data_IF_512005337803
#
_entry.id   IF_512005337803
#
_cell.length_a   1.000
_cell.length_b   1.000
_cell.length_c   1.000
_cell.angle_alpha   90.00
_cell.angle_beta   90.00
_cell.angle_gamma   90.00
#
_symmetry.space_group_name_H-M   'P 1'
#
loop_
_entity.id
_entity.type
_entity.pdbx_description
1 polymer ?
#
# COMPACT_ATOMS: atom_id res chain seq x y z
N UNK A 1 -27.85 -44.73 17.10
CA UNK A 1 -27.23 -43.36 17.57
C UNK A 1 -27.28 -42.57 16.05
N UNK A 2 -27.70 -41.76 16.04
CA UNK A 2 -27.73 -40.68 14.83
C UNK A 2 -27.02 -39.58 15.18
N UNK A 3 -25.07 -39.54 14.56
CA UNK A 3 -24.72 -38.68 14.57
C UNK A 3 -25.08 -37.72 13.32
N UNK A 4 -25.40 -36.74 14.05
CA UNK A 4 -25.91 -35.51 13.50
C UNK A 4 -24.69 -34.57 12.62
N UNK A 5 -24.62 -34.57 11.38
CA UNK A 5 -23.22 -33.68 11.16
C UNK A 5 -23.82 -32.21 10.42
N UNK A 6 -23.38 -31.61 11.18
CA UNK A 6 -23.99 -30.09 11.15
C UNK A 6 -22.83 -29.89 9.73
N UNK A 7 -23.54 -29.57 8.82
CA UNK A 7 -22.62 -29.09 7.75
C UNK A 7 -22.54 -27.55 7.95
N UNK A 8 -21.45 -27.43 8.56
CA UNK A 8 -21.29 -25.50 8.31
C UNK A 8 -21.01 -24.96 7.25
N UNK A 9 -22.47 -24.70 6.06
CA UNK A 9 -21.81 -24.02 5.29
C UNK A 9 -21.15 -22.83 4.99
N UNK A 10 -20.15 -22.87 4.88
CA UNK A 10 -18.87 -21.70 5.09
C UNK A 10 -19.43 -20.86 3.91
N UNK A 11 -19.70 -19.89 4.54
CA UNK A 11 -20.66 -18.75 3.43
C UNK A 11 -19.85 -17.69 3.14
N UNK A 12 -19.21 -18.53 2.00
CA UNK A 12 -18.01 -17.41 1.27
C UNK A 12 -18.65 -15.95 1.04
N UNK A 13 -17.51 -15.04 1.57
CA UNK A 13 -17.95 -13.95 2.04
C UNK A 13 -17.38 -13.49 0.10
N UNK A 14 -18.32 -12.58 -0.62
CA UNK A 14 -17.37 -12.34 -2.23
C UNK A 14 -16.74 -11.26 -2.15
N UNK A 15 -15.65 -11.12 -2.31
CA UNK A 15 -14.09 -10.66 -2.93
C UNK A 15 -14.56 -8.82 -2.98
N UNK A 16 -14.55 -8.27 -1.70
CA UNK A 16 -15.03 -6.57 -1.93
C UNK A 16 -14.42 -5.60 -2.84
N UNK A 17 -13.52 -6.11 -3.40
CA UNK A 17 -12.82 -5.41 -4.43
C UNK A 17 -13.70 -5.27 -5.49
N UNK A 18 -14.88 -6.21 -5.82
CA UNK A 18 -15.81 -6.14 -6.89
C UNK A 18 -16.85 -4.46 -6.98
N UNK A 19 -17.16 -4.63 -4.89
CA UNK A 19 -18.14 -3.49 -4.86
C UNK A 19 -17.59 -2.12 -5.24
N UNK A 20 -16.31 -1.89 -5.21
CA UNK A 20 -15.76 -0.54 -5.08
C UNK A 20 -16.16 0.08 -6.24
N UNK A 21 -16.65 0.10 -7.20
CA UNK A 21 -16.93 0.37 -8.63
C UNK A 21 -17.96 1.08 -9.08
N UNK A 22 -19.30 1.23 -8.36
CA UNK A 22 -20.47 1.96 -8.77
C UNK A 22 -20.66 3.11 -8.70
N UNK A 23 -19.01 3.70 -7.32
CA UNK A 23 -19.19 4.94 -7.01
C UNK A 23 -18.27 6.01 -7.94
N UNK A 24 -17.60 5.26 -7.96
CA UNK A 24 -16.17 6.29 -8.81
C UNK A 24 -16.07 6.92 -9.80
N UNK A 25 -17.20 6.14 -10.74
CA UNK A 25 -16.88 6.67 -12.18
C UNK A 25 -18.04 7.90 -12.37
N UNK A 26 -18.71 8.64 -11.26
CA UNK A 26 -19.38 9.38 -11.04
C UNK A 26 -18.78 10.63 -11.50
N UNK A 27 -18.73 11.48 -12.94
CA UNK A 27 -18.07 12.82 -13.26
C UNK A 27 -18.43 14.31 -12.27
N UNK A 28 -19.16 13.92 -11.71
CA UNK A 28 -20.20 14.93 -10.39
C UNK A 28 -19.13 14.76 -9.20
N UNK A 29 -18.55 13.59 -8.51
CA UNK A 29 -17.85 13.52 -7.54
C UNK A 29 -16.05 14.24 -7.90
N UNK A 30 -16.06 15.13 -9.05
CA UNK A 30 -14.57 15.63 -9.55
C UNK A 30 -15.02 17.17 -9.21
N UNK A 31 -15.99 17.51 -8.93
CA UNK A 31 -16.36 18.81 -8.64
C UNK A 31 -16.34 19.18 -7.28
N UNK A 32 -16.57 18.15 -6.20
CA UNK A 32 -16.49 18.23 -5.07
C UNK A 32 -14.93 17.74 -4.58
N UNK A 33 -13.72 18.49 -4.67
CA UNK A 33 -12.77 17.63 -3.69
C UNK A 33 -13.24 17.01 -2.59
N UNK A 34 -12.99 15.73 -2.73
CA UNK A 34 -13.40 14.71 -1.73
C UNK A 34 -12.83 14.81 -0.69
N UNK A 35 -12.66 16.24 0.18
CA UNK A 35 -12.26 16.18 1.32
C UNK A 35 -11.99 15.18 2.01
N UNK A 36 -10.03 15.31 1.78
CA UNK A 36 -9.56 14.27 2.71
C UNK A 36 -10.47 14.45 4.30
N UNK A 37 -11.20 13.24 4.34
CA UNK A 37 -12.23 13.48 4.91
C UNK A 37 -11.65 12.74 6.79
N UNK A 38 -12.23 13.54 7.97
CA UNK A 38 -11.59 12.48 8.93
C UNK A 38 -12.42 11.46 8.80
N UNK A 39 -13.85 11.44 8.73
CA UNK A 39 -14.89 10.01 8.72
C UNK A 39 -14.05 8.84 7.63
N UNK A 40 -12.77 8.92 6.88
CA UNK A 40 -11.96 8.20 5.95
C UNK A 40 -10.90 7.91 6.77
N UNK A 41 -10.20 8.71 7.85
CA UNK A 41 -9.23 8.25 8.99
C UNK A 41 -9.76 7.59 9.97
N UNK A 42 -10.97 7.56 10.43
CA UNK A 42 -11.64 7.53 11.20
C UNK A 42 -11.93 6.00 10.96
N UNK A 43 -12.64 5.91 9.85
CA UNK A 43 -13.07 3.91 9.07
C UNK A 43 -11.68 3.31 8.90
N UNK A 44 -10.75 3.92 8.56
CA UNK A 44 -8.88 3.37 8.69
C UNK A 44 -8.98 3.24 9.99
N UNK A 45 -8.64 3.76 10.97
CA UNK A 45 -8.42 3.73 12.35
C UNK A 45 -9.37 2.47 12.40
N UNK A 46 -10.63 2.40 12.63
CA UNK A 46 -11.13 1.46 13.13
C UNK A 46 -10.91 -0.12 12.39
N UNK A 47 -10.54 0.03 11.31
CA UNK A 47 -10.13 -1.19 10.59
C UNK A 47 -8.88 -1.81 10.68
N UNK A 48 -8.23 -1.05 11.51
CA UNK A 48 -6.52 -1.23 11.48
C UNK A 48 -6.62 -1.97 13.33
N UNK A 49 -7.77 -1.18 14.07
CA UNK A 49 -8.01 -1.40 15.37
C UNK A 49 -9.02 -3.08 15.22
N UNK A 50 -9.42 -3.18 14.42
CA UNK A 50 -10.75 -4.46 13.52
C UNK A 50 -9.55 -5.96 13.61
N UNK A 51 -8.11 -5.53 12.69
CA UNK A 51 -7.20 -6.56 12.36
C UNK A 51 -6.64 -6.78 13.53
N UNK A 52 -6.87 -6.08 14.76
CA UNK A 52 -5.80 -6.25 15.87
C UNK A 52 -4.35 -6.55 15.66
N UNK A 53 -3.28 -5.61 15.01
CA UNK A 53 -2.46 -6.48 14.00
C UNK A 53 -1.87 -7.60 13.58
N UNK A 54 -3.30 -8.20 13.39
CA UNK A 54 -2.89 -9.85 12.61
C UNK A 54 -2.22 -9.97 11.79
N UNK A 55 -1.40 -10.63 11.47
CA UNK A 55 -0.91 -11.11 10.09
C UNK A 55 -1.91 -11.62 8.92
N UNK A 56 -2.00 -11.23 7.98
CA UNK A 56 -2.90 -12.03 6.85
C UNK A 56 -2.21 -13.50 6.58
N UNK A 57 -3.44 -14.64 6.45
CA UNK A 57 -3.22 -15.65 6.43
C UNK A 57 -2.67 -15.70 5.36
N UNK A 58 -1.45 -17.32 5.46
CA UNK A 58 -0.83 -17.69 4.41
C UNK A 58 -1.66 -18.07 2.81
N UNK A 59 -3.25 -18.67 3.48
CA UNK A 59 -4.24 -18.77 2.25
C UNK A 59 -4.54 -17.09 1.48
N UNK A 60 -4.87 -16.08 2.41
CA UNK A 60 -4.99 -14.85 1.91
C UNK A 60 -3.75 -15.02 1.11
N UNK A 61 -2.95 -14.51 1.44
CA UNK A 61 -1.83 -13.96 0.78
C UNK A 61 -1.48 -14.42 -0.40
N UNK A 62 -1.41 -16.21 -0.62
CA UNK A 62 -1.71 -16.91 -1.66
C UNK A 62 -2.68 -16.29 -2.64
N UNK A 63 -4.05 -16.29 -2.38
CA UNK A 63 -4.93 -15.74 -3.21
C UNK A 63 -4.43 -14.45 -3.34
N UNK A 64 -3.90 -13.52 -3.02
CA UNK A 64 -3.56 -12.21 -3.49
C UNK A 64 -2.38 -12.14 -4.62
N UNK A 65 -1.57 -12.80 -4.42
CA UNK A 65 -0.55 -13.06 -5.31
C UNK A 65 -0.92 -13.47 -6.98
N UNK A 66 -1.81 -14.76 -6.09
CA UNK A 66 -2.57 -15.06 -7.77
C UNK A 66 -3.05 -14.31 -8.08
N UNK A 67 -4.00 -13.47 -7.77
CA UNK A 67 -4.94 -12.26 -8.25
C UNK A 67 -4.45 -11.49 -8.74
N UNK A 68 -3.54 -10.82 -8.01
CA UNK A 68 -2.80 -9.68 -8.84
C UNK A 68 -2.03 -9.91 -9.94
N UNK A 69 -1.41 -11.23 -9.78
CA UNK A 69 -0.74 -11.82 -11.28
C UNK A 69 -1.99 -12.01 -12.30
N UNK A 70 -2.55 -12.78 -12.15
CA UNK A 70 -3.75 -13.13 -13.19
C UNK A 70 -4.16 -11.45 -13.41
N UNK A 71 -4.60 -9.90 -12.44
CA UNK A 71 -4.79 -9.09 -12.61
C UNK A 71 -3.63 -8.18 -14.39
N UNK A 72 -2.99 -8.69 -13.94
CA UNK A 72 -1.40 -7.73 -14.67
C UNK A 72 -0.70 -8.33 -15.56
N UNK A 73 -0.69 -9.66 -15.42
CA UNK A 73 0.25 -10.40 -16.33
C UNK A 73 -0.29 -10.90 -17.46
N UNK A 74 0.76 -11.04 -18.35
CA UNK A 74 -0.15 -11.55 -19.66
C UNK A 74 -0.09 -13.43 -19.55
N UNK A 75 0.97 -13.64 -19.17
CA UNK A 75 1.33 -15.06 -19.07
C UNK A 75 1.65 -15.17 -17.34
N UNK A 76 0.94 -15.43 -15.95
CA UNK A 76 1.22 -15.94 -15.46
C UNK A 76 2.09 -16.94 -14.82
N UNK A 77 3.11 -16.98 -14.67
CA UNK A 77 3.53 -18.46 -14.29
C UNK A 77 3.62 -18.49 -12.50
N UNK A 78 3.63 -19.75 -12.17
CA UNK A 78 3.79 -20.66 -10.81
C UNK A 78 5.10 -20.12 -10.24
N UNK A 79 5.99 -19.64 -11.02
CA UNK A 79 7.18 -19.42 -9.74
C UNK A 79 7.23 -17.85 -9.75
N UNK A 80 6.38 -17.29 -10.55
CA UNK A 80 6.35 -15.48 -10.01
C UNK A 80 5.27 -15.28 -9.51
N UNK A 81 4.14 -16.31 -9.46
CA UNK A 81 3.26 -15.96 -8.35
C UNK A 81 3.59 -16.38 -6.72
N UNK A 82 4.69 -17.67 -6.79
CA UNK A 82 4.88 -17.77 -5.54
C UNK A 82 6.66 -16.68 -5.44
N UNK A 83 7.24 -16.26 -6.56
CA UNK A 83 7.89 -15.09 -5.94
C UNK A 83 7.19 -13.78 -5.55
N UNK A 84 5.86 -13.65 -6.10
CA UNK A 84 5.00 -12.26 -5.49
C UNK A 84 4.27 -12.54 -3.72
N UNK A 85 3.97 -13.87 -4.16
CA UNK A 85 3.70 -14.39 -2.46
C UNK A 85 5.14 -14.01 -1.13
N UNK A 86 6.09 -14.74 -1.91
CA UNK A 86 6.91 -14.25 -0.63
C UNK A 86 7.36 -13.21 -0.55
N UNK A 87 7.14 -12.18 -1.77
CA UNK A 87 7.59 -10.67 -1.49
C UNK A 87 6.56 -9.98 -0.62
N UNK A 88 5.31 -10.61 -0.76
CA UNK A 88 4.45 -9.88 -0.28
C UNK A 88 4.10 -10.60 1.77
N UNK A 89 4.70 -11.49 1.82
CA UNK A 89 5.36 -11.94 3.23
C UNK A 89 5.82 -11.04 3.99
N UNK A 90 7.43 -10.88 2.95
CA UNK A 90 8.42 -10.78 3.65
C UNK A 90 7.79 -8.76 3.92
N UNK A 91 7.47 -8.01 3.02
CA UNK A 91 6.50 -6.54 2.87
C UNK A 91 5.71 -6.77 4.52
N UNK A 92 4.67 -7.67 4.63
CA UNK A 92 4.31 -7.99 6.29
C UNK A 92 5.24 -7.66 7.34
N UNK A 93 6.30 -8.37 7.25
CA UNK A 93 7.23 -9.01 8.19
C UNK A 93 8.01 -8.09 8.69
N UNK A 94 8.72 -7.26 7.05
CA UNK A 94 9.94 -6.01 7.58
C UNK A 94 9.32 -4.71 7.78
N UNK A 95 8.14 -4.55 7.18
CA UNK A 95 7.57 -3.41 7.58
C UNK A 95 7.04 -3.58 9.08
N UNK A 96 6.55 -4.25 10.00
CA UNK A 96 5.68 -4.10 11.27
C UNK A 96 6.60 -3.93 12.05
N UNK A 97 5.68 -2.69 12.69
CA UNK A 97 6.13 -1.92 14.24
C UNK A 97 6.14 -3.01 15.20
N UNK A 98 6.78 -2.55 15.95
CA UNK A 98 6.64 -3.57 17.34
C UNK A 98 5.51 -4.08 18.18
N UNK A 99 4.95 -4.85 18.17
CA UNK A 99 3.77 -5.31 18.81
C UNK A 99 4.12 -5.29 20.04
N UNK A 100 5.21 -5.39 20.93
CA UNK A 100 5.20 -5.33 22.03
C UNK A 100 4.62 -3.46 23.15
N UNK A 101 4.61 -3.21 22.17
CA UNK A 101 3.72 -1.79 22.88
C UNK A 101 2.62 -1.22 22.39
N UNK A 102 2.05 -1.05 23.26
CA UNK A 102 0.60 -0.61 22.98
C UNK A 102 0.07 -0.11 22.19
N UNK A 103 -1.14 -0.25 21.41
CA UNK A 103 -2.03 0.24 20.32
C UNK A 103 -1.66 1.74 19.83
N UNK A 104 -2.09 3.32 21.07
CA UNK A 104 -2.16 4.02 21.00
C UNK A 104 -0.66 4.61 20.63
N UNK A 105 0.50 4.05 21.97
CA UNK A 105 1.65 4.74 21.96
C UNK A 105 2.31 4.24 20.53
N UNK A 106 2.13 2.93 19.60
CA UNK A 106 2.63 3.14 18.56
C UNK A 106 2.21 4.16 17.69
N UNK A 107 0.73 4.29 17.72
CA UNK A 107 0.16 5.18 16.48
C UNK A 107 0.35 6.46 16.55
N UNK A 108 1.00 7.07 17.66
CA UNK A 108 1.89 8.36 17.71
C UNK A 108 3.56 7.75 17.23
N UNK A 109 3.65 6.95 18.13
CA UNK A 109 4.75 6.91 17.30
C UNK A 109 5.07 7.05 16.08
N UNK A 110 4.48 6.28 15.26
CA UNK A 110 3.73 6.19 13.45
C UNK A 110 3.44 7.56 12.85
N UNK A 111 3.15 8.47 13.70
CA UNK A 111 2.74 9.68 13.11
C UNK A 111 3.63 10.59 13.51
N UNK A 112 5.01 10.75 13.88
CA UNK A 112 5.73 11.43 14.33
C UNK A 112 6.89 10.87 13.62
N UNK A 113 7.06 9.60 12.96
CA UNK A 113 7.87 9.77 12.01
C UNK A 113 8.04 10.60 10.97
N UNK A 114 9.00 10.65 10.05
CA UNK A 114 9.04 11.20 8.88
C UNK A 114 8.72 10.15 7.61
N UNK A 115 9.13 8.68 8.30
CA UNK A 115 9.08 7.85 7.22
C UNK A 115 7.65 6.63 7.02
N UNK A 116 6.71 6.95 6.52
CA UNK A 116 5.72 5.86 6.54
C UNK A 116 5.99 4.51 6.18
N UNK A 117 6.85 4.24 5.77
CA UNK A 117 6.81 2.76 5.19
C UNK A 117 7.04 2.07 6.48
N UNK A 118 7.59 1.85 7.65
CA UNK A 118 6.98 0.87 8.45
C UNK A 118 6.28 1.41 9.29
N UNK A 119 4.77 0.26 9.18
CA UNK A 119 3.63 0.31 9.24
C UNK A 119 2.66 0.05 10.76
N UNK A 120 1.91 0.61 11.30
CA UNK A 120 1.45 0.23 12.34
C UNK A 120 0.31 -1.17 12.31
N UNK A 121 0.10 -1.49 10.92
CA UNK A 121 -0.56 -2.26 10.38
C UNK A 121 -0.55 -2.81 9.04
N UNK A 122 0.77 -3.60 8.86
CA UNK A 122 0.94 -4.17 7.58
C UNK A 122 0.08 -5.04 6.54
N UNK A 123 -0.50 -6.10 7.74
CA UNK A 123 -1.84 -6.69 6.79
C UNK A 123 -3.11 -5.51 6.23
N UNK A 124 -3.22 -4.47 6.61
CA UNK A 124 -4.12 -3.78 6.21
C UNK A 124 -3.85 -2.54 5.16
N UNK A 125 -2.73 -2.23 5.30
CA UNK A 125 -2.03 -1.27 4.40
C UNK A 125 -1.67 -2.51 2.88
N UNK A 126 -0.91 -3.79 2.89
CA UNK A 126 -1.28 -4.47 1.77
C UNK A 126 -2.56 -4.76 1.03
N UNK A 127 -3.66 -4.84 1.68
CA UNK A 127 -5.15 -5.03 2.06
C UNK A 127 -5.71 -3.43 0.58
N UNK A 128 -5.20 -2.54 1.42
CA UNK A 128 -5.47 -1.52 0.91
C UNK A 128 -4.54 -1.20 -0.77
N UNK A 129 -3.05 -1.64 -0.53
CA UNK A 129 -2.58 -1.50 -1.54
C UNK A 129 -3.27 -2.28 -2.84
N UNK A 130 -3.34 -3.26 -2.52
CA UNK A 130 -4.28 -4.29 -3.62
C UNK A 130 -5.73 -3.50 -4.03
N UNK A 131 -6.53 -3.05 -3.11
CA UNK A 131 -8.01 -2.08 -3.52
C UNK A 131 -7.42 -1.00 -4.43
N UNK A 132 -5.89 -0.69 -4.66
CA UNK A 132 -5.43 0.55 -5.74
C UNK A 132 -5.22 -0.40 -6.95
N UNK A 133 -4.48 -1.58 -6.80
CA UNK A 133 -4.25 -2.18 -8.03
C UNK A 133 -4.85 -2.37 -9.00
N UNK A 134 -5.99 -3.23 -8.07
CA UNK A 134 -7.48 -3.69 -8.87
C UNK A 134 -8.12 -2.02 -9.11
N UNK A 135 -8.15 -1.22 -8.45
CA UNK A 135 -8.85 0.03 -9.59
C UNK A 135 -8.32 0.37 -10.53
N UNK A 136 -6.85 0.25 -10.50
CA UNK A 136 -5.82 0.52 -12.00
C UNK A 136 -6.49 -0.66 -13.02
N UNK A 137 -6.30 -1.86 -12.54
CA UNK A 137 -6.78 -2.62 -13.68
C UNK A 137 -8.11 -3.04 -14.40
N UNK A 138 -8.89 -2.48 -13.30
CA UNK A 138 -10.47 -1.96 -14.17
C UNK A 138 -10.53 -0.74 -14.88
N UNK A 139 -9.73 0.13 -14.61
CA UNK A 139 -9.75 1.35 -15.78
C UNK A 139 -8.40 0.57 -16.60
N UNK A 140 -7.94 0.06 -16.98
CA UNK A 140 -6.57 0.07 -17.85
C UNK A 140 -6.74 -1.85 -18.27
N UNK A 141 -7.81 -2.11 -18.19
CA UNK A 141 -8.33 -3.95 -18.47
C UNK A 141 -6.84 -4.40 -19.14
N UNK A 142 -7.30 -3.82 -20.42
CA UNK A 142 -6.06 -4.10 -21.79
C UNK A 142 -4.51 -4.26 -21.16
N UNK A 143 -3.89 -3.62 -20.70
CA UNK A 143 -3.16 -3.39 -19.68
C UNK A 143 -2.49 -4.19 -19.49
N UNK A 144 -1.61 -5.43 -19.97
CA UNK A 144 -0.81 -6.51 -19.20
C UNK A 144 0.73 -6.06 -19.50
N UNK A 145 1.13 -6.56 -18.39
CA UNK A 145 3.14 -5.97 -17.85
C UNK A 145 3.62 -7.88 -18.25
N UNK A 146 4.58 -7.14 -18.31
CA UNK A 146 5.88 -8.52 -18.48
C UNK A 146 6.16 -9.15 -17.06
N UNK A 147 5.93 -10.58 -16.87
CA UNK A 147 6.29 -11.29 -15.91
C UNK A 147 7.03 -10.97 -15.05
N UNK A 148 6.70 -10.32 -13.52
CA UNK A 148 6.98 -9.63 -12.47
C UNK A 148 6.47 -8.31 -12.13
N UNK A 149 6.12 -7.85 -13.30
CA UNK A 149 5.69 -6.51 -13.12
C UNK A 149 4.79 -6.84 -12.12
N UNK A 150 4.16 -7.23 -11.46
CA UNK A 150 2.78 -7.42 -10.27
C UNK A 150 4.00 -7.16 -9.13
N UNK A 151 4.68 -7.62 -8.86
CA UNK A 151 5.88 -7.39 -7.88
C UNK A 151 6.39 -5.70 -7.50
N UNK A 152 6.41 -4.97 -8.71
CA UNK A 152 6.49 -3.63 -8.87
C UNK A 152 5.59 -2.77 -8.13
N UNK A 153 4.80 -3.24 -9.13
CA UNK A 153 2.72 -2.94 -8.47
C UNK A 153 2.98 -2.75 -7.09
N UNK A 154 2.73 -3.90 -6.36
CA UNK A 154 2.46 -3.92 -5.33
C UNK A 154 3.22 -3.24 -4.73
N UNK A 155 4.65 -3.19 -4.54
CA UNK A 155 5.74 -2.28 -4.00
C UNK A 155 5.27 -0.89 -3.85
N UNK A 156 5.21 -0.20 -4.84
CA UNK A 156 4.73 0.91 -5.07
C UNK A 156 3.28 1.11 -4.57
N UNK A 157 2.13 0.61 -4.81
CA UNK A 157 0.94 0.63 -4.31
C UNK A 157 0.85 0.41 -2.30
N UNK A 158 1.99 -0.33 -1.82
CA UNK A 158 2.37 -0.62 -0.54
C UNK A 158 2.76 0.78 -0.27
N UNK A 159 3.67 1.31 -0.57
CA UNK A 159 4.30 2.87 -0.69
C UNK A 159 3.11 3.52 0.22
N UNK A 160 2.65 3.98 -1.71
CA UNK A 160 1.35 5.01 -1.62
C UNK A 160 -0.23 4.71 -0.43
N UNK A 161 -0.26 3.50 0.37
CA UNK A 161 -1.04 2.80 0.81
C UNK A 161 -0.64 3.45 2.46
N UNK A 162 0.73 3.30 2.82
CA UNK A 162 1.62 3.35 3.86
C UNK A 162 1.62 5.06 4.15
N UNK A 163 2.19 5.80 3.20
CA UNK A 163 2.29 7.16 2.67
C UNK A 163 0.43 7.78 3.11
N UNK A 164 -0.28 7.31 2.93
CA UNK A 164 -1.79 7.53 2.94
C UNK A 164 -2.35 6.94 4.43
N UNK A 165 -2.22 6.00 5.14
CA UNK A 165 -2.37 5.92 6.17
C UNK A 165 -1.95 6.71 7.21
N UNK A 166 -0.82 6.89 7.12
CA UNK A 166 -0.22 7.78 7.71
C UNK A 166 -0.57 9.07 8.30
N UNK A 167 -1.16 10.12 6.89
CA UNK A 167 -1.19 10.87 6.76
C UNK A 167 -2.96 10.79 7.86
N UNK A 168 -3.84 10.17 6.58
CA UNK A 168 -5.30 9.40 8.01
C UNK A 168 -4.99 9.33 9.13
N UNK A 169 -4.07 8.56 9.76
CA UNK A 169 -3.99 8.85 11.45
C UNK A 169 -3.25 9.86 12.18
N UNK A 170 -2.39 10.92 11.47
CA UNK A 170 -1.98 11.72 11.57
C UNK A 170 -2.97 12.90 12.36
N UNK A 171 -4.46 13.26 10.93
CA UNK A 171 -4.95 13.89 10.93
C UNK A 171 -5.96 13.62 12.24
N UNK A 172 -6.01 12.49 12.50
CA UNK A 172 -6.85 11.90 13.76
C UNK A 172 -6.59 12.54 15.13
N UNK A 173 -4.95 12.20 15.20
CA UNK A 173 -4.69 12.59 16.07
C UNK A 173 -3.98 14.02 16.22
N UNK A 174 -4.12 14.63 15.83
CA UNK A 174 -4.02 16.21 15.03
C UNK A 174 -5.11 16.91 15.89
N UNK A 175 -6.15 16.38 15.52
CA UNK A 175 -7.54 17.14 15.86
C UNK A 175 -8.11 16.41 17.15
N UNK A 176 -7.61 15.56 17.73
CA UNK A 176 -8.01 15.03 18.90
C UNK A 176 -7.23 15.87 20.18
N UNK A 177 -5.69 16.01 19.88
CA UNK A 177 -5.31 16.92 20.46
C UNK A 177 -5.52 18.34 20.85
N UNK A 178 -6.21 18.72 19.82
CA UNK A 178 -6.96 20.36 19.88
C UNK A 178 -8.31 20.57 20.79
N UNK A 179 -9.12 19.50 20.62
CA UNK A 179 -9.88 19.44 21.45
C UNK A 179 -9.65 19.16 23.17
N UNK A 180 -8.67 18.79 23.47
CA UNK A 180 -7.78 18.65 24.74
C UNK A 180 -8.01 19.80 25.51
N UNK A 181 -7.28 20.73 24.55
CA UNK A 181 -6.60 22.23 25.21
C UNK A 181 -7.39 22.43 26.27
N UNK A 182 -7.67 22.88 27.88
CA UNK A 182 -8.21 23.66 28.13
C UNK A 182 -8.58 24.71 27.73
N UNK A 183 -10.07 24.86 27.54
CA UNK A 183 -9.60 26.82 27.40
C UNK A 183 -9.84 27.66 28.65
N UNK A 184 -8.86 28.00 28.34
CA UNK A 184 -8.09 29.63 29.68
C UNK A 184 -9.62 30.08 28.61
N UNK A 185 -10.41 30.43 30.10
CA UNK A 185 -11.33 31.59 29.64
C UNK A 185 -10.34 32.64 29.96
N UNK A 186 -9.97 33.58 28.50
CA UNK A 186 -9.63 34.61 28.86
C UNK A 186 -10.25 35.29 27.58
N UNK A 187 -11.38 36.40 28.02
CA UNK A 187 -11.85 37.58 27.47
C UNK A 187 -11.38 38.24 26.30
N UNK A 188 -12.26 38.44 25.25
CA UNK A 188 -11.45 39.21 23.89
C UNK A 188 -11.52 40.75 24.35
N UNK A 189 -9.82 40.85 24.72
CA UNK A 189 -9.76 42.31 23.50
C UNK A 189 -10.11 42.71 22.24
N UNK A 190 -10.87 43.41 21.78
CA UNK A 190 -11.32 44.18 20.40
C UNK A 190 -10.09 44.18 19.63
N UNK A 191 -10.05 43.57 18.87
CA UNK A 191 -8.91 44.06 17.59
C UNK A 191 -9.41 45.53 17.02
N UNK A 192 -8.06 46.39 16.76
CA UNK A 192 -8.13 47.23 16.36
C UNK A 192 -7.93 47.39 14.74
N UNK A 193 -8.72 47.90 13.91
CA UNK A 193 -8.66 48.56 12.08
C UNK A 193 -7.23 48.86 11.95
N UNK A 194 -6.93 48.58 10.35
CA UNK A 194 -5.82 48.40 9.83
C UNK A 194 -5.11 49.80 9.37
N UNK A 195 -3.96 50.00 9.50
CA UNK A 195 -3.01 50.97 8.84
C UNK A 195 -2.52 50.38 7.94
N UNK A 196 -2.84 50.96 6.60
CA UNK A 196 -2.97 50.80 5.16
C UNK A 196 -1.17 51.34 4.82
N UNK A 197 -0.63 50.38 4.41
CA UNK A 197 0.37 50.89 3.65
C UNK A 197 0.76 50.52 2.08
N UNK A 198 0.46 50.74 1.38
CA UNK A 198 1.57 50.93 -0.03
C UNK A 198 2.01 49.38 -0.87
N UNK A 199 1.10 49.37 -1.94
CA UNK A 199 1.57 48.82 -3.08
C UNK A 199 2.77 48.86 -3.66
N UNK A 200 4.07 47.89 -3.68
CA UNK A 200 5.23 48.28 -4.43
C UNK A 200 5.31 47.22 -5.63
N UNK A 201 5.42 47.30 -6.95
CA UNK A 201 5.76 46.79 -8.35
C UNK A 201 7.08 45.32 -8.30
N UNK A 202 6.78 44.69 -9.41
CA UNK A 202 7.94 43.75 -8.72
C UNK A 202 8.76 44.08 -9.74
N UNK A 203 10.42 43.98 -9.28
CA UNK A 203 11.51 44.01 -10.14
C UNK A 203 11.75 42.11 -11.20
N UNK A 204 11.66 42.27 -12.31
CA UNK A 204 12.81 42.28 -12.93
C UNK A 204 13.62 41.63 -13.03
N UNK A 205 14.03 40.78 -14.07
CA UNK A 205 15.32 39.64 -14.54
C UNK A 205 16.87 40.52 -13.77
N UNK A 206 17.74 39.57 -13.86
CA UNK A 206 18.94 39.31 -14.61
C UNK A 206 19.38 38.02 -14.59
N UNK A 207 20.59 37.74 -15.82
CA UNK A 207 20.63 38.19 -16.86
C UNK A 207 21.31 36.81 -17.45
N UNK A 208 21.15 37.03 -18.93
CA UNK A 208 22.18 35.99 -19.90
C UNK A 208 23.43 36.72 -19.77
N UNK A 209 24.48 35.90 -19.63
CA UNK A 209 25.67 36.34 -19.76
C UNK A 209 26.38 34.34 -20.86
N UNK A 210 26.51 34.91 -21.96
CA UNK A 210 27.04 34.31 -23.16
C UNK A 210 28.75 34.80 -22.75
N UNK A 211 29.27 33.94 -22.54
CA UNK A 211 31.38 33.68 -22.78
C UNK A 211 31.43 32.54 -23.36
N UNK A 212 31.69 32.49 -24.24
CA UNK A 212 33.02 32.04 -25.15
C UNK A 212 33.48 30.60 -25.04
N UNK A 213 33.78 29.88 -26.11
CA UNK A 213 34.04 29.25 -26.78
C UNK A 213 36.07 29.50 -26.12
N UNK A 214 36.06 27.85 -25.80
CA UNK A 214 37.74 26.90 -25.63
C UNK A 214 37.47 26.19 -25.83
N UNK A 215 38.36 25.96 -27.03
CA UNK A 215 38.63 24.31 -27.54
C UNK A 215 39.92 23.38 -26.36
N UNK A 216 39.75 22.47 -26.34
CA UNK A 216 40.99 21.71 -26.20
C UNK A 216 40.69 20.93 -24.44
N UNK A 217 40.12 19.95 -24.50
CA UNK A 217 40.32 18.57 -23.80
C UNK A 217 39.66 17.80 -23.55
N UNK A 218 39.06 16.49 -24.19
CA UNK A 218 38.74 15.09 -23.50
C UNK A 218 38.88 14.74 -22.32
N UNK A 219 38.62 15.18 -20.94
CA UNK A 219 38.44 14.38 -20.02
C UNK A 219 37.61 14.60 -19.11
N UNK A 220 36.01 14.07 -19.68
CA UNK A 220 35.23 13.43 -18.38
C UNK A 220 35.34 12.60 -17.46
N UNK A 221 35.73 12.95 -16.57
CA UNK A 221 34.93 11.69 -15.24
C UNK A 221 34.08 11.88 -15.17
N UNK A 222 33.25 10.30 -15.95
CA UNK A 222 31.85 9.74 -15.68
C UNK A 222 31.76 9.91 -14.03
N UNK A 223 31.28 11.45 -13.45
CA UNK A 223 30.59 11.25 -11.77
C UNK A 223 29.48 10.31 -12.23
N UNK A 224 30.04 9.06 -11.79
CA UNK A 224 28.88 7.97 -11.14
C UNK A 224 27.91 8.98 -9.75
N UNK A 225 26.90 9.03 -10.22
CA UNK A 225 25.98 9.31 -9.00
C UNK A 225 25.51 8.11 -8.43
N UNK A 226 25.63 8.66 -7.14
CA UNK A 226 25.59 7.60 -6.15
C UNK A 226 23.93 6.66 -6.18
N UNK A 227 24.50 5.41 -6.09
CA UNK A 227 23.42 4.52 -6.95
C UNK A 227 21.99 4.93 -5.90
N UNK A 228 22.24 4.83 -4.50
CA UNK A 228 20.91 5.19 -3.34
C UNK A 228 19.78 6.66 -4.35
N UNK A 229 20.91 7.27 -4.70
CA UNK A 229 20.31 8.78 -5.62
C UNK A 229 19.27 7.82 -6.87
N UNK A 230 19.94 7.83 -7.51
CA UNK A 230 19.26 6.76 -8.74
C UNK A 230 18.14 6.22 -8.23
N UNK A 231 18.16 4.80 -7.44
CA UNK A 231 17.33 4.29 -7.10
C UNK A 231 15.74 5.27 -6.40
N UNK A 232 16.08 6.11 -5.67
CA UNK A 232 15.45 7.24 -4.84
C UNK A 232 14.54 7.82 -6.14
N UNK A 233 15.61 8.35 -7.25
CA UNK A 233 14.63 9.26 -8.33
C UNK A 233 13.45 8.07 -9.05
N UNK A 234 14.12 6.82 -9.01
CA UNK A 234 13.48 5.79 -10.03
C UNK A 234 11.74 5.67 -9.36
N UNK A 235 12.32 5.37 -8.04
CA UNK A 235 11.30 5.11 -6.78
C UNK A 235 10.19 6.50 -6.96
N UNK A 236 10.58 7.52 -6.67
CA UNK A 236 9.30 8.53 -6.66
C UNK A 236 8.97 8.97 -8.38
N UNK A 237 9.42 8.79 -9.36
CA UNK A 237 8.72 8.27 -10.76
C UNK A 237 8.04 7.30 -10.21
N UNK A 238 8.43 6.13 -10.28
CA UNK A 238 6.77 5.54 -10.01
C UNK A 238 5.80 5.41 -9.37
N UNK A 239 6.02 6.16 -8.14
CA UNK A 239 5.00 6.86 -7.18
C UNK A 239 4.25 7.88 -7.91
N UNK A 240 4.53 8.75 -8.54
CA UNK A 240 3.93 9.95 -9.36
C UNK A 240 3.13 9.34 -10.36
N UNK A 241 3.59 8.55 -11.56
CA UNK A 241 3.03 7.54 -12.10
C UNK A 241 1.95 6.86 -11.40
N UNK A 242 2.10 5.96 -10.18
CA UNK A 242 1.05 5.63 -9.68
C UNK A 242 -0.02 6.09 -9.64
N UNK A 243 0.44 7.64 -8.87
CA UNK A 243 -1.13 8.45 -8.72
C UNK A 243 -1.27 9.17 -9.80
N UNK A 244 -0.81 9.34 -10.94
CA UNK A 244 -1.30 9.82 -12.01
C UNK A 244 -2.72 8.91 -12.41
N UNK A 245 -2.06 7.54 -13.08
CA UNK A 245 -3.16 6.23 -13.20
C UNK A 245 -4.28 6.54 -12.29
N UNK A 246 -4.35 6.67 -10.87
CA UNK A 246 -5.25 6.46 -10.06
C UNK A 246 -6.02 8.04 -9.98
N UNK A 247 -5.95 8.73 -10.74
CA UNK A 247 -6.51 10.24 -10.83
C UNK A 247 -6.29 10.70 -9.44
N UNK A 248 -5.03 10.42 -8.89
CA UNK A 248 -4.88 11.35 -7.17
C UNK A 248 -5.53 10.80 -6.32
N UNK A 249 -6.25 9.65 -6.25
CA UNK A 249 -7.45 9.27 -5.79
C UNK A 249 -7.29 8.42 -4.80
N UNK A 250 -6.55 8.20 -3.63
CA UNK A 250 -6.00 7.44 -2.68
C UNK A 250 -7.08 6.74 -1.77
N UNK A 251 -8.17 7.69 -1.91
CA UNK A 251 -9.46 6.85 -0.73
C UNK A 251 -9.91 5.49 -0.75
N UNK A 252 -10.33 5.01 0.19
CA UNK A 252 -10.55 3.79 0.42
C UNK A 252 -11.98 3.33 0.70
N UNK A 253 -12.94 3.31 -0.10
CA UNK A 253 -14.27 2.97 0.43
C UNK A 253 -14.67 2.40 1.68
N UNK A 254 -14.40 1.45 1.71
CA UNK A 254 -14.58 0.27 3.12
C UNK A 254 -13.22 -0.27 3.12
N UNK A 255 -12.70 0.41 4.17
CA UNK A 255 -11.51 -1.10 4.46
C UNK A 255 -11.90 -1.55 5.81
N UNK A 256 -12.98 -1.33 6.46
CA UNK A 256 -13.11 -2.62 7.42
C UNK A 256 -13.57 -3.91 6.93
N UNK A 257 -14.41 -3.81 5.37
CA UNK A 257 -15.21 -4.67 4.70
C UNK A 257 -14.00 -5.96 4.32
N UNK A 258 -12.64 -4.75 3.66
CA UNK A 258 -11.45 -5.78 3.34
C UNK A 258 -10.59 -6.71 4.42
N UNK A 259 -10.47 -5.94 5.70
CA UNK A 259 -10.42 -6.56 6.79
C UNK A 259 -11.35 -7.59 6.99
N UNK A 260 -12.54 -7.68 6.85
CA UNK A 260 -13.76 -8.67 7.40
C UNK A 260 -12.95 -9.90 6.21
N UNK A 261 -13.34 -9.63 4.87
CA UNK A 261 -12.88 -10.45 3.87
C UNK A 261 -11.43 -11.23 4.19
N UNK A 262 -10.62 -10.33 4.26
CA UNK A 262 -9.57 -11.21 4.88
C UNK A 262 -9.29 -12.33 6.07
N UNK A 263 -10.52 -11.53 6.64
CA UNK A 263 -10.13 -13.16 7.85
C UNK A 263 -11.29 -14.06 7.48
N UNK A 264 -12.26 -14.02 6.52
CA UNK A 264 -12.72 -14.78 6.11
C UNK A 264 -11.64 -16.16 5.93
N UNK A 265 -10.80 -15.90 5.21
CA UNK A 265 -9.62 -16.91 4.81
C UNK A 265 -9.00 -17.58 6.12
N UNK A 266 -9.00 -17.45 7.87
CA UNK A 266 -8.98 -17.97 8.52
C UNK A 266 -9.82 -19.33 8.84
N UNK A 267 -8.72 -20.15 8.79
CA UNK A 267 -9.82 -21.56 9.13
C UNK A 267 -9.14 -21.79 10.94
N UNK A 268 -10.43 -22.10 11.74
CA UNK A 268 -10.40 -21.54 13.06
C UNK A 268 -9.37 -22.82 13.51
N UNK A 269 -8.25 -22.32 14.11
CA UNK A 269 -7.40 -23.73 14.53
C UNK A 269 -8.52 -24.74 15.45
N UNK A 270 -8.61 -26.55 14.63
CA UNK A 270 -9.07 -27.32 15.27
C UNK A 270 -9.46 -27.80 14.31
N UNK A 271 -10.01 -27.99 12.99
CA UNK A 271 -9.78 -28.62 12.08
C UNK A 271 -8.42 -29.24 11.36
N UNK A 272 -7.90 -29.90 11.73
CA UNK A 272 -6.82 -30.29 11.11
C UNK A 272 -7.06 -31.28 9.41
N UNK A 273 -6.85 -30.20 8.62
CA UNK A 273 -6.80 -30.41 7.31
C UNK A 273 -5.40 -31.40 7.14
N UNK A 274 -5.28 -32.86 6.90
CA UNK A 274 -4.22 -33.42 6.69
C UNK A 274 -3.54 -32.71 5.45
N UNK A 275 -1.94 -32.63 6.15
CA UNK A 275 -1.40 -31.70 5.22
C UNK A 275 -1.05 -32.94 4.21
N UNK A 276 -1.46 -32.39 2.56
CA UNK A 276 -1.45 -33.18 1.90
C UNK A 276 0.45 -32.79 1.37
N UNK A 277 0.80 -33.53 2.23
CA UNK A 277 2.56 -33.87 1.74
C UNK A 277 2.86 -34.10 0.38
N UNK A 278 3.61 -33.14 -0.33
CA UNK A 278 3.80 -33.25 -1.34
C UNK A 278 4.96 -33.97 -1.79
N UNK A 279 4.83 -35.17 -1.74
CA UNK A 279 5.55 -36.36 -2.11
C UNK A 279 6.66 -35.56 -3.32
N UNK A 280 7.53 -35.76 -3.38
CA UNK A 280 8.78 -35.24 -4.26
C UNK A 280 8.77 -36.87 -4.71
N UNK A 281 8.50 -36.67 -6.01
CA UNK A 281 9.10 -37.86 -6.92
C UNK A 281 9.95 -37.30 -7.74
N UNK A 282 10.65 -38.07 -8.06
CA UNK A 282 11.88 -38.49 -8.89
C UNK A 282 12.89 -38.16 -8.29
N UNK A 283 13.75 -39.47 -7.13
CA UNK A 283 15.06 -39.70 -7.61
C UNK A 283 14.90 -41.15 -8.49
N UNK A 284 15.47 -40.69 -9.68
CA UNK A 284 14.98 -42.34 -10.67
C UNK A 284 17.24 -42.54 -10.25
N UNK A 285 16.60 -43.52 -9.66
CA UNK A 285 18.10 -44.45 -9.77
C UNK A 285 18.26 -44.92 -10.97
N UNK A 286 19.08 -44.90 -11.52
CA UNK A 286 19.51 -45.39 -12.99
C UNK A 286 20.23 -46.50 -12.37
N UNK A 287 20.11 -48.20 -12.22
CA UNK A 287 21.05 -48.98 -11.92
C UNK A 287 21.88 -49.40 -13.28
N UNK A 288 23.17 -48.98 -13.58
CA UNK A 288 24.30 -48.83 -14.11
C UNK A 288 24.48 -50.84 -14.33
N UNK A 289 24.32 -51.86 -14.94
CA UNK A 289 24.80 -52.67 -15.39
C UNK A 289 25.94 -53.06 -16.15
N UNK A 290 26.82 -53.47 -15.16
CA UNK A 290 28.48 -53.62 -15.57
C UNK A 290 28.26 -54.85 -16.49
N UNK A 291 28.15 -54.99 -17.88
CA UNK A 291 29.02 -56.34 -18.74
C UNK A 291 29.76 -56.17 -19.14
N UNK A 292 30.66 -57.26 -18.71
CA UNK A 292 32.23 -57.97 -19.02
C UNK A 292 33.05 -56.85 -20.64
N UNK A 293 33.95 -56.59 -19.41
CA UNK A 293 35.32 -57.73 -20.55
C UNK A 293 36.57 -57.94 -19.75
#
# INVERSE_FOLDING_TARGET
>A
MKVNKHHKTNTFVPCPYKRQQLESNNPEKLTKPNAFGYNQAFSLLQAIELNRRTRLSKKCLAHLALYVSQAWEDKPCREKIQQLYYMMSNLLDTTNMDTKVPFEIAIQKFCQNFISTPTICPSVTLLIAISYVERLNKRYRDLKGTPGCGSRMIMVAFIMASKYIHDCLRLVIYTSSRERSPHFNSMPHSPKAPVQFIRSTPPLTPPLTSIELSENKPNNPIETLPKDKERTMRIARMEQEFLFFLNYDLSVQDPILLVKWAHSYQVPDGQGLETEEYTSADEGDDEMDDEET
#
